data_IF_941013744112
#
_entry.id   IF_941013744112
#
_cell.length_a   1.000
_cell.length_b   1.000
_cell.length_c   1.000
_cell.angle_alpha   90.00
_cell.angle_beta   90.00
_cell.angle_gamma   90.00
#
_symmetry.space_group_name_H-M   'P 1'
#
loop_
_entity.id
_entity.type
_entity.pdbx_description
1 polymer ?
#
# COMPACT_ATOMS: atom_id res chain seq x y z
N UNK A 1 9.34 -7.22 20.30
CA UNK A 1 9.45 -8.95 19.85
C UNK A 1 9.94 -9.04 18.38
N UNK A 2 10.64 -10.04 18.13
CA UNK A 2 11.00 -10.43 16.59
C UNK A 2 9.63 -10.63 16.20
N UNK A 3 9.42 -10.69 15.34
CA UNK A 3 8.31 -10.80 14.34
C UNK A 3 8.74 -11.89 13.75
N UNK A 4 8.67 -13.23 13.78
CA UNK A 4 8.93 -14.46 13.07
C UNK A 4 7.74 -15.21 12.24
N UNK A 5 6.78 -14.72 12.68
CA UNK A 5 5.68 -15.18 11.36
C UNK A 5 4.18 -14.04 11.38
N UNK A 6 4.54 -13.92 10.30
CA UNK A 6 3.16 -12.48 9.30
C UNK A 6 2.40 -13.40 8.86
N UNK A 7 1.04 -12.84 8.75
CA UNK A 7 -0.41 -13.02 8.56
C UNK A 7 -0.65 -11.77 7.26
N UNK A 8 -0.89 -12.09 6.34
CA UNK A 8 -1.47 -11.29 5.69
C UNK A 8 -2.86 -11.21 4.74
N UNK A 9 -3.67 -10.44 5.25
CA UNK A 9 -4.98 -10.35 4.82
C UNK A 9 -5.43 -9.75 3.08
N UNK A 10 -5.86 -10.28 2.36
CA UNK A 10 -6.00 -9.64 0.76
C UNK A 10 -5.09 -9.97 0.34
N UNK A 11 -5.76 -10.47 -0.98
CA UNK A 11 -5.26 -10.88 -2.54
C UNK A 11 -4.99 -9.80 -3.57
N UNK A 12 -4.77 -8.88 -3.56
CA UNK A 12 -4.36 -7.96 -3.90
C UNK A 12 -2.67 -7.93 -4.44
N UNK A 13 -2.74 -6.92 -5.42
CA UNK A 13 -0.83 -6.49 -5.34
C UNK A 13 -0.14 -6.48 -4.14
N UNK A 14 -0.66 -5.60 -3.35
CA UNK A 14 0.18 -5.08 -2.13
C UNK A 14 0.32 -6.31 -1.30
N UNK A 15 -0.10 -7.26 -1.13
CA UNK A 15 -0.45 -8.31 -0.06
C UNK A 15 0.46 -9.57 -0.55
N UNK A 16 0.75 -9.98 -2.24
CA UNK A 16 1.66 -10.25 -2.69
C UNK A 16 2.87 -9.90 -2.67
N UNK A 17 3.15 -8.68 -2.71
CA UNK A 17 4.52 -7.65 -2.39
C UNK A 17 4.64 -7.92 -1.29
N UNK A 18 3.84 -7.41 -0.06
CA UNK A 18 4.39 -7.51 1.16
C UNK A 18 4.84 -8.96 1.64
N UNK A 19 4.22 -9.80 1.12
CA UNK A 19 4.43 -11.64 1.67
C UNK A 19 6.10 -11.26 0.87
N UNK A 20 6.37 -11.23 -0.29
CA UNK A 20 7.59 -11.33 -0.90
C UNK A 20 8.92 -10.80 -0.20
N UNK A 21 8.13 -9.28 0.35
CA UNK A 21 9.27 -8.58 0.61
C UNK A 21 9.69 -9.42 2.53
N UNK A 22 8.54 -9.63 3.05
CA UNK A 22 8.68 -10.45 4.77
C UNK A 22 9.57 -12.39 4.27
N UNK A 23 9.11 -12.86 3.83
CA UNK A 23 10.24 -13.79 2.99
C UNK A 23 10.87 -13.74 2.72
N UNK A 24 11.99 -12.87 2.16
CA UNK A 24 13.06 -12.76 2.13
C UNK A 24 13.73 -12.13 2.99
N UNK A 25 12.82 -11.58 3.77
CA UNK A 25 13.96 -11.44 5.34
C UNK A 25 13.96 -12.43 6.55
N UNK A 26 13.56 -13.83 5.97
CA UNK A 26 13.37 -14.96 6.41
C UNK A 26 12.31 -15.06 7.42
N UNK A 27 11.06 -14.14 7.39
CA UNK A 27 9.87 -14.57 8.57
C UNK A 27 8.57 -15.57 7.24
N UNK A 28 8.23 -16.05 8.34
CA UNK A 28 7.11 -17.33 8.26
C UNK A 28 5.74 -16.20 7.36
N UNK A 29 5.47 -16.50 6.44
CA UNK A 29 3.92 -15.93 5.87
C UNK A 29 2.98 -16.64 5.97
N UNK A 30 1.89 -16.47 6.47
CA UNK A 30 0.60 -16.95 5.80
C UNK A 30 -0.49 -15.93 5.09
N UNK A 31 -0.33 -16.21 3.94
CA UNK A 31 -1.02 -15.33 2.94
C UNK A 31 -3.09 -15.92 2.86
N UNK A 32 -3.71 -14.92 3.70
CA UNK A 32 -5.12 -15.21 3.35
C UNK A 32 -5.74 -14.41 2.56
N UNK A 33 -6.65 -14.99 1.58
CA UNK A 33 -8.06 -14.69 0.82
C UNK A 33 -9.00 -15.33 1.12
N UNK A 34 -10.10 -14.63 0.82
CA UNK A 34 -11.74 -14.82 1.22
C UNK A 34 -12.06 -16.32 0.39
N UNK A 35 -11.43 -16.63 -0.71
CA UNK A 35 -11.19 -18.07 -1.78
C UNK A 35 -9.90 -18.57 -1.69
N UNK A 36 -9.87 -19.84 -1.41
CA UNK A 36 -8.80 -20.52 -1.37
C UNK A 36 -7.68 -20.22 -3.13
N UNK A 37 -8.51 -20.36 -3.83
CA UNK A 37 -8.14 -19.91 -5.45
C UNK A 37 -7.11 -18.62 -5.61
N UNK A 38 -7.97 -17.83 -4.81
CA UNK A 38 -7.13 -16.45 -5.03
C UNK A 38 -5.31 -16.59 -4.05
N UNK A 39 -5.89 -17.44 -2.83
CA UNK A 39 -4.51 -17.34 -2.31
C UNK A 39 -3.53 -18.25 -3.06
N UNK A 40 -4.04 -19.53 -3.71
CA UNK A 40 -2.97 -20.25 -4.10
C UNK A 40 -2.12 -19.41 -5.18
N UNK A 41 -3.23 -18.23 -6.13
CA UNK A 41 -2.53 -17.70 -6.79
C UNK A 41 -2.03 -16.77 -6.52
N UNK A 42 -1.67 -16.17 -5.38
CA UNK A 42 -0.73 -15.52 -5.13
C UNK A 42 0.47 -15.98 -4.91
N UNK A 43 0.88 -17.02 -4.25
CA UNK A 43 1.92 -17.94 -3.96
C UNK A 43 2.52 -18.12 -5.35
N UNK A 44 1.47 -18.57 -6.46
CA UNK A 44 2.01 -18.65 -7.93
C UNK A 44 2.24 -17.37 -8.34
N UNK A 45 2.08 -16.20 -7.91
CA UNK A 45 2.36 -14.73 -8.68
C UNK A 45 3.99 -14.61 -7.90
N UNK A 46 4.13 -14.87 -7.05
CA UNK A 46 5.26 -14.99 -5.85
C UNK A 46 6.47 -16.28 -7.04
N UNK A 47 6.06 -17.23 -6.49
CA UNK A 47 7.14 -18.12 -7.58
C UNK A 47 7.35 -17.67 -8.81
N UNK A 48 6.50 -16.99 -9.33
CA UNK A 48 6.71 -16.02 -10.71
C UNK A 48 7.38 -15.02 -11.09
N UNK A 49 7.30 -14.43 -9.83
CA UNK A 49 8.21 -13.05 -9.02
C UNK A 49 9.93 -13.13 -9.15
N UNK A 50 10.04 -14.92 -7.91
CA UNK A 50 11.23 -14.97 -7.77
C UNK A 50 11.97 -15.96 -8.80
N UNK A 51 11.45 -16.67 -9.93
CA UNK A 51 11.86 -17.40 -11.15
C UNK A 51 12.11 -16.12 -12.28
N UNK A 52 11.55 -14.71 -12.19
CA UNK A 52 12.28 -14.00 -13.36
C UNK A 52 13.45 -13.38 -12.54
N UNK A 53 13.57 -13.37 -11.50
CA UNK A 53 14.65 -12.67 -10.63
C UNK A 53 15.71 -13.68 -10.88
N UNK A 54 15.55 -14.57 -10.82
CA UNK A 54 16.56 -15.95 -10.64
C UNK A 54 17.11 -15.85 -12.13
N UNK A 55 16.18 -15.71 -13.29
CA UNK A 55 16.74 -15.74 -14.41
C UNK A 55 17.29 -14.40 -15.31
N UNK A 56 17.10 -13.32 -13.85
CA UNK A 56 17.80 -12.29 -14.76
C UNK A 56 19.54 -12.20 -13.73
N UNK A 57 19.48 -13.00 -12.75
CA UNK A 57 21.08 -13.21 -12.57
C UNK A 57 20.75 -12.48 -11.01
N UNK A 58 19.60 -11.85 -10.33
CA UNK A 58 19.77 -11.45 -9.29
C UNK A 58 19.54 -11.99 -8.00
N UNK A 59 19.01 -13.61 -7.84
CA UNK A 59 18.47 -14.51 -7.28
C UNK A 59 18.83 -15.86 -7.68
N UNK A 60 19.81 -16.63 -6.70
CA UNK A 60 19.91 -18.14 -6.93
C UNK A 60 18.73 -18.50 -6.22
N UNK A 61 18.30 -20.06 -7.25
CA UNK A 61 17.56 -21.01 -7.35
C UNK A 61 17.14 -21.77 -5.76
N UNK A 62 18.51 -21.71 -4.98
CA UNK A 62 18.24 -22.54 -3.74
C UNK A 62 17.57 -21.04 -2.62
N UNK A 63 17.84 -19.91 -3.14
CA UNK A 63 16.90 -18.50 -2.13
C UNK A 63 15.98 -18.66 -2.90
N UNK A 64 15.64 -18.86 -4.01
CA UNK A 64 13.93 -18.55 -4.87
C UNK A 64 13.39 -19.70 -3.73
N UNK A 65 13.83 -20.96 -4.01
CA UNK A 65 13.04 -22.13 -3.34
C UNK A 65 12.90 -21.79 -1.80
N UNK A 66 13.70 -21.35 -1.03
CA UNK A 66 13.56 -21.16 0.08
C UNK A 66 12.93 -19.88 0.93
N UNK A 67 12.94 -18.59 0.10
CA UNK A 67 11.62 -18.04 -0.32
C UNK A 67 10.66 -18.26 -0.11
N UNK A 68 10.14 -18.91 -1.12
CA UNK A 68 8.82 -19.89 -1.41
C UNK A 68 8.42 -20.76 -0.71
N UNK A 69 9.42 -21.60 -0.03
CA UNK A 69 8.78 -22.60 0.94
C UNK A 69 8.66 -21.60 3.04
N UNK A 70 9.09 -20.35 2.73
CA UNK A 70 8.47 -19.75 3.86
C UNK A 70 6.51 -19.43 3.79
N UNK A 71 6.03 -19.63 2.43
CA UNK A 71 5.00 -18.43 2.53
C UNK A 71 3.59 -19.95 2.09
N UNK A 72 2.92 -19.79 2.86
CA UNK A 72 1.64 -20.54 2.97
C UNK A 72 0.28 -19.36 2.26
N UNK A 73 -0.58 -20.39 1.68
CA UNK A 73 -1.81 -20.27 1.34
C UNK A 73 -3.23 -20.31 1.78
N UNK A 74 -4.45 -19.66 2.26
CA UNK A 74 -5.17 -20.32 2.73
C UNK A 74 -6.50 -19.56 3.08
N UNK A 75 -7.82 -19.69 2.81
CA UNK A 75 -9.12 -19.40 2.74
C UNK A 75 -9.48 -19.44 4.65
N UNK A 76 -8.64 -19.57 5.38
CA UNK A 76 -9.15 -19.87 6.79
C UNK A 76 -8.86 -18.89 7.32
N UNK A 77 -9.25 -18.20 8.03
CA UNK A 77 -9.08 -16.90 9.28
C UNK A 77 -7.96 -17.44 10.12
N UNK A 78 -8.33 -18.80 10.77
CA UNK A 78 -8.25 -19.04 11.87
C UNK A 78 -6.71 -19.51 11.75
N UNK A 79 -6.09 -20.09 11.02
CA UNK A 79 -4.85 -19.84 10.65
C UNK A 79 -3.50 -18.84 11.10
N UNK A 80 -4.21 -17.64 11.19
CA UNK A 80 -3.65 -16.25 11.80
C UNK A 80 -3.35 -16.29 13.47
N UNK A 81 -4.26 -17.21 13.77
CA UNK A 81 -3.94 -17.28 15.10
C UNK A 81 -2.46 -17.47 15.71
N UNK A 82 -2.05 -17.73 15.68
CA UNK A 82 0.05 -17.88 16.23
C UNK A 82 0.89 -16.72 15.23
N UNK A 83 -0.03 -15.81 14.44
CA UNK A 83 1.10 -14.56 13.95
C UNK A 83 1.41 -13.62 14.87
N UNK A 84 2.68 -13.23 14.92
CA UNK A 84 3.26 -11.83 15.43
C UNK A 84 2.78 -10.83 15.18
N UNK A 85 2.72 -10.47 13.77
CA UNK A 85 2.20 -9.85 12.98
C UNK A 85 0.81 -9.95 12.27
N UNK A 86 -0.27 -9.20 12.00
CA UNK A 86 -1.23 -9.44 10.62
C UNK A 86 -0.67 -8.22 10.04
N UNK A 87 -0.66 -7.92 8.54
CA UNK A 87 -1.26 -6.91 8.11
C UNK A 87 -2.47 -6.93 6.83
N UNK A 88 -3.25 -6.61 6.79
CA UNK A 88 -4.36 -6.15 6.58
C UNK A 88 -4.24 -5.35 5.45
N UNK A 89 -4.42 -5.90 4.01
CA UNK A 89 -4.37 -5.72 2.75
C UNK A 89 -5.60 -5.57 1.41
N UNK A 90 -6.55 -5.91 2.36
CA UNK A 90 -7.83 -5.29 1.44
C UNK A 90 -8.38 -4.20 0.57
N UNK A 91 -9.42 -4.73 0.06
CA UNK A 91 -10.38 -2.83 -0.58
C UNK A 91 -10.36 -2.30 0.70
N UNK A 92 -10.10 -0.69 0.01
CA UNK A 92 -9.90 0.23 0.70
C UNK A 92 -11.27 1.46 1.10
N UNK A 93 -11.75 -0.14 2.26
CA UNK A 93 -13.32 0.09 2.43
C UNK A 93 -13.61 0.43 4.31
N UNK A 94 -13.88 1.20 4.78
CA UNK A 94 -13.47 1.32 6.33
C UNK A 94 -14.40 0.38 6.88
N UNK A 95 -16.03 0.56 6.28
CA UNK A 95 -16.36 -0.72 7.35
C UNK A 95 -15.92 -1.73 7.38
N UNK A 96 -15.73 -2.24 6.28
CA UNK A 96 -14.99 -3.23 5.40
C UNK A 96 -13.58 -3.85 6.66
N UNK A 97 -12.52 -2.53 6.90
CA UNK A 97 -11.45 -3.04 7.63
C UNK A 97 -11.73 -3.13 9.14
N UNK A 98 -12.80 -2.17 9.56
CA UNK A 98 -13.25 -2.50 11.11
C UNK A 98 -13.75 -3.43 11.25
N UNK A 99 -14.36 -4.29 10.43
CA UNK A 99 -15.14 -5.45 10.59
C UNK A 99 -13.82 -6.43 11.15
N UNK A 100 -13.09 -6.56 9.77
CA UNK A 100 -12.20 -7.49 10.04
C UNK A 100 -10.97 -7.34 10.98
N UNK A 101 -11.08 -6.12 11.59
CA UNK A 101 -10.04 -5.71 12.57
C UNK A 101 -10.66 -6.50 13.71
N UNK A 102 -12.06 -6.22 14.23
CA UNK A 102 -12.38 -6.89 15.21
C UNK A 102 -12.82 -8.84 14.85
N UNK A 103 -12.59 -9.22 13.71
CA UNK A 103 -12.58 -10.75 13.83
C UNK A 103 -11.06 -11.37 14.21
N UNK A 104 -10.25 -10.44 13.48
CA UNK A 104 -9.20 -10.78 13.53
C UNK A 104 -8.29 -10.60 15.17
N UNK A 105 -8.64 -9.67 16.20
CA UNK A 105 -8.63 -9.63 17.48
C UNK A 105 -8.95 -10.53 18.26
N UNK A 106 -10.11 -11.36 17.66
CA UNK A 106 -10.77 -12.49 18.64
C UNK A 106 -9.25 -13.67 17.96
N UNK A 107 -8.70 -13.86 17.10
CA UNK A 107 -8.48 -14.65 16.60
C UNK A 107 -6.80 -14.64 16.79
N UNK A 108 -6.23 -13.90 16.53
CA UNK A 108 -4.59 -13.88 16.98
C UNK A 108 -4.16 -13.66 18.49
N UNK A 109 -3.25 -14.35 18.61
CA UNK A 109 -2.76 -14.79 19.81
C UNK A 109 -2.28 -13.24 20.91
N UNK A 110 -2.30 -13.45 22.11
CA UNK A 110 -2.28 -12.11 22.91
C UNK A 110 -0.67 -11.77 22.70
N UNK A 111 -0.84 -10.08 22.45
CA UNK A 111 0.44 -9.39 22.20
C UNK A 111 0.62 -9.25 20.54
N UNK A 112 0.11 -10.23 19.86
CA UNK A 112 -0.25 -9.97 17.96
C UNK A 112 -0.53 -8.46 17.65
N UNK A 113 0.53 -7.71 16.80
CA UNK A 113 -0.21 -6.72 16.17
C UNK A 113 -0.93 -6.86 14.87
N UNK A 114 -1.98 -5.95 15.12
CA UNK A 114 -2.80 -5.47 13.86
C UNK A 114 -2.49 -4.63 13.44
N UNK A 115 -2.02 -4.29 12.01
CA UNK A 115 -1.47 -3.46 10.94
C UNK A 115 -2.14 -3.37 9.85
N UNK A 116 -2.56 -2.34 9.48
CA UNK A 116 -3.52 -1.62 8.15
C UNK A 116 -1.98 -1.59 7.24
N UNK A 117 -2.07 -1.83 5.46
CA UNK A 117 -1.53 -1.23 4.85
C UNK A 117 -2.55 0.20 3.98
N UNK A 118 -3.67 0.42 4.71
CA UNK A 118 -4.29 2.06 4.32
C UNK A 118 -3.35 2.77 4.07
N UNK A 119 -3.83 4.02 2.91
CA UNK A 119 -2.96 4.91 2.59
C UNK A 119 -3.91 6.36 2.69
N UNK A 120 -5.01 6.02 3.24
CA UNK A 120 -5.92 7.45 3.77
C UNK A 120 -7.04 7.00 4.86
N UNK A 121 -7.50 5.61 4.92
CA UNK A 121 -8.33 5.80 5.88
C UNK A 121 -7.91 5.85 7.35
N UNK A 122 -8.74 6.65 8.41
CA UNK A 122 -7.87 6.63 9.59
C UNK A 122 -7.71 5.55 10.48
N UNK A 123 -6.61 4.84 10.34
CA UNK A 123 -6.28 4.09 11.49
C UNK A 123 -6.94 3.47 12.82
N UNK A 124 -7.02 4.93 13.40
CA UNK A 124 -7.37 4.51 15.10
C UNK A 124 -9.09 4.32 15.03
N UNK A 125 -9.76 4.13 13.86
CA UNK A 125 -11.04 3.98 13.81
C UNK A 125 -11.15 2.36 13.53
N UNK A 126 -9.86 1.47 12.98
CA UNK A 126 -9.94 0.22 12.82
C UNK A 126 -9.22 -0.18 14.88
N UNK A 127 -8.42 0.47 15.02
CA UNK A 127 -7.99 0.43 16.55
C UNK A 127 -8.82 -0.03 17.45
N UNK A 128 -9.89 0.97 17.51
CA UNK A 128 -10.94 1.29 18.53
C UNK A 128 -12.47 -0.48 18.17
N UNK A 129 -12.31 -0.87 17.36
CA UNK A 129 -12.85 -2.24 17.08
C UNK A 129 -12.03 -3.24 17.51
N UNK A 130 -10.52 -3.18 18.10
CA UNK A 130 -10.50 -4.49 19.26
C UNK A 130 -9.97 -4.20 20.66
N UNK A 131 -10.31 -5.16 21.04
CA UNK A 131 -9.60 -5.31 22.75
C UNK A 131 -8.30 -4.61 23.01
N UNK A 132 -7.52 -4.41 22.08
CA UNK A 132 -5.59 -4.05 21.91
C UNK A 132 -5.72 -3.06 21.10
N UNK A 133 -6.35 -1.97 21.21
CA UNK A 133 -5.98 -0.64 20.61
C UNK A 133 -4.66 0.32 20.37
N UNK A 134 -4.09 -0.40 21.80
CA UNK A 134 -2.28 0.04 22.26
C UNK A 134 -1.78 -1.31 20.92
N UNK A 135 -1.82 -2.19 20.68
CA UNK A 135 -1.53 -3.23 19.13
C UNK A 135 -2.12 -3.01 18.17
N UNK A 136 -2.27 -2.02 17.87
CA UNK A 136 -2.71 -1.46 15.99
C UNK A 136 -2.03 -0.34 16.09
N UNK A 137 -1.63 -0.64 14.52
CA UNK A 137 -0.90 1.01 13.90
C UNK A 137 -0.87 0.67 12.54
N UNK A 138 -0.70 1.41 11.52
CA UNK A 138 -0.48 1.55 10.43
C UNK A 138 1.23 0.95 9.85
N UNK A 139 0.68 -0.04 8.94
CA UNK A 139 2.28 -0.10 8.09
C UNK A 139 2.18 -0.09 6.54
N UNK A 140 2.01 0.77 6.30
CA UNK A 140 1.71 1.46 4.74
C UNK A 140 3.14 1.60 3.75
N UNK A 141 2.95 0.66 2.76
CA UNK A 141 4.52 0.04 1.95
C UNK A 141 3.62 0.75 0.76
N UNK A 142 4.50 0.87 -0.09
CA UNK A 142 4.18 1.70 -1.35
C UNK A 142 4.43 0.73 -2.51
N UNK A 143 3.66 0.61 -3.71
CA UNK A 143 3.73 0.02 -4.86
C UNK A 143 4.37 0.24 -6.35
N UNK A 144 5.41 -0.51 -5.97
CA UNK A 144 5.64 -2.44 -5.96
C UNK A 144 6.30 -2.23 -4.51
N UNK A 145 5.85 -2.88 -4.13
CA UNK A 145 6.50 -3.29 -2.13
C UNK A 145 7.86 -4.01 -2.47
N UNK A 146 8.26 -4.81 -3.18
CA UNK A 146 9.43 -5.00 -3.42
C UNK A 146 10.77 -4.25 -3.62
N UNK A 147 10.20 -3.08 -4.60
CA UNK A 147 10.92 -2.03 -5.37
C UNK A 147 10.98 -0.46 -4.61
N UNK A 148 10.33 -0.42 -3.91
CA UNK A 148 10.15 0.73 -2.92
C UNK A 148 11.07 0.44 -1.67
N UNK A 149 11.87 1.59 -1.23
CA UNK A 149 12.37 1.58 -0.15
C UNK A 149 11.53 1.75 1.05
N UNK A 150 10.77 2.46 1.05
CA UNK A 150 10.14 3.25 2.20
C UNK A 150 9.08 2.73 2.70
N UNK A 151 8.82 2.24 4.11
CA UNK A 151 7.48 2.03 4.74
C UNK A 151 6.78 3.40 5.37
N UNK A 152 5.97 3.77 5.91
CA UNK A 152 5.30 4.69 7.04
C UNK A 152 4.35 3.84 7.72
N UNK A 153 5.13 4.22 9.07
CA UNK A 153 4.63 3.53 10.29
C UNK A 153 3.34 4.53 10.80
N UNK A 154 2.30 4.18 10.64
CA UNK A 154 1.58 5.05 11.23
C UNK A 154 0.72 4.98 12.56
N UNK A 155 1.47 5.87 13.89
CA UNK A 155 1.05 5.92 14.99
C UNK A 155 -0.52 6.34 15.08
N UNK A 156 -1.14 5.79 15.82
CA UNK A 156 -2.74 6.60 16.72
C UNK A 156 -2.31 6.89 17.47
N UNK A 157 -3.23 7.43 18.00
CA UNK A 157 -3.29 7.98 19.17
C UNK A 157 -3.57 6.94 20.53
N UNK A 158 -3.68 5.92 20.21
CA UNK A 158 -3.93 4.53 21.31
C UNK A 158 -2.39 3.66 20.85
N UNK A 159 -2.13 4.02 20.22
CA UNK A 159 -0.82 3.07 19.53
C UNK A 159 0.37 3.08 20.79
N UNK A 160 1.19 1.99 21.10
CA UNK A 160 1.90 2.34 21.71
C UNK A 160 3.05 2.06 21.70
N UNK A 161 4.04 3.06 22.30
CA UNK A 161 5.64 3.19 21.85
C UNK A 161 6.39 1.69 21.61
N UNK A 162 5.84 0.77 22.34
CA UNK A 162 6.30 -0.46 21.95
C UNK A 162 5.62 -0.87 20.72
N UNK A 163 4.72 -1.11 20.30
CA UNK A 163 3.95 -1.52 19.17
C UNK A 163 4.37 -1.20 17.66
N UNK A 164 5.20 0.67 18.21
CA UNK A 164 5.41 1.52 16.94
C UNK A 164 7.03 1.03 16.64
N UNK A 165 7.57 0.52 17.95
CA UNK A 165 9.17 -0.04 17.60
C UNK A 165 9.50 -1.29 16.83
N UNK A 166 8.47 -2.11 17.32
CA UNK A 166 8.05 -3.62 16.70
C UNK A 166 7.88 -3.09 15.28
N UNK A 167 7.07 -2.56 14.97
CA UNK A 167 6.75 -2.13 13.63
C UNK A 167 7.61 -1.62 12.52
N UNK A 168 8.67 -0.66 13.28
CA UNK A 168 9.65 0.31 12.73
C UNK A 168 11.04 -1.42 12.67
N UNK A 169 11.04 -2.03 13.83
CA UNK A 169 11.97 -2.90 13.54
C UNK A 169 11.94 -3.81 12.20
N UNK A 170 10.64 -4.37 12.30
CA UNK A 170 9.59 -5.21 11.19
C UNK A 170 10.32 -4.93 9.92
N UNK A 171 10.17 -3.24 9.48
CA UNK A 171 9.93 -3.05 7.78
C UNK A 171 11.68 -3.17 8.25
N UNK A 172 12.52 -2.39 9.08
CA UNK A 172 14.08 -2.68 9.06
C UNK A 172 14.43 -3.90 8.87
N UNK A 173 14.21 -5.01 9.19
CA UNK A 173 14.41 -6.43 9.23
C UNK A 173 13.87 -7.17 7.50
N UNK A 174 12.84 -6.20 6.59
CA UNK A 174 12.42 -6.29 5.76
C UNK A 174 13.36 -5.59 4.60
N UNK A 175 14.13 -5.19 5.03
CA UNK A 175 15.39 -4.29 3.93
C UNK A 175 14.61 -2.71 3.92
N UNK A 176 13.47 -2.38 4.69
CA UNK A 176 13.10 -0.76 4.44
C UNK A 176 13.44 0.74 5.54
N UNK A 177 13.31 1.53 4.49
CA UNK A 177 13.39 2.56 5.87
C UNK A 177 11.80 2.96 6.14
N UNK A 178 12.05 2.37 7.68
CA UNK A 178 10.70 3.08 7.83
C UNK A 178 11.02 4.83 9.08
N UNK A 179 9.57 5.27 8.32
CA UNK A 179 9.40 6.61 8.54
C UNK A 179 8.05 6.61 9.72
N UNK A 180 8.47 7.03 11.36
CA UNK A 180 6.92 7.49 11.56
C UNK A 180 6.48 8.50 11.43
N UNK A 181 4.77 8.19 11.39
CA UNK A 181 4.11 9.18 11.27
C UNK A 181 2.70 8.97 11.88
N UNK A 182 2.21 10.62 11.98
CA UNK A 182 0.84 10.33 12.72
C UNK A 182 -0.41 10.02 11.72
N UNK A 183 -1.35 9.09 12.59
CA UNK A 183 -2.69 9.09 12.08
C UNK A 183 -3.22 9.80 11.75
N UNK A 184 -2.80 10.88 9.87
CA UNK A 184 -3.99 11.44 9.23
C UNK A 184 -3.88 11.36 7.63
N UNK A 185 -4.89 11.60 7.31
CA UNK A 185 -5.00 10.83 5.98
C UNK A 185 -4.07 11.53 4.57
N UNK A 186 -3.47 10.44 3.93
CA UNK A 186 -2.07 10.70 3.03
C UNK A 186 -0.91 10.46 3.97
N UNK A 187 -0.67 10.79 5.35
CA UNK A 187 -0.03 10.66 5.79
C UNK A 187 1.20 11.52 5.66
N UNK A 188 2.79 11.07 5.06
CA UNK A 188 3.43 11.99 4.59
C UNK A 188 3.64 12.23 2.96
N UNK A 189 3.58 10.93 2.20
CA UNK A 189 3.74 10.89 1.19
C UNK A 189 2.68 11.55 0.14
N UNK A 190 1.42 11.00 0.33
CA UNK A 190 0.11 10.89 -0.41
C UNK A 190 -0.03 12.27 0.07
N UNK A 191 -0.10 12.89 1.61
CA UNK A 191 -0.78 14.25 1.69
C UNK A 191 0.06 15.46 0.86
N UNK A 192 1.75 15.21 0.71
CA UNK A 192 1.99 16.02 -0.35
C UNK A 192 2.35 15.91 -1.79
N UNK A 193 3.06 14.77 -2.01
CA UNK A 193 2.02 14.42 -3.51
C UNK A 193 1.29 14.51 -4.36
N UNK A 194 0.00 14.35 -3.98
CA UNK A 194 -1.57 14.58 -4.30
C UNK A 194 -1.70 15.98 -4.43
N UNK A 195 -1.45 17.29 -3.41
CA UNK A 195 -2.09 18.22 -4.08
C UNK A 195 -0.66 18.81 -5.21
N UNK A 196 0.37 18.39 -5.45
CA UNK A 196 1.38 18.56 -5.96
C UNK A 196 1.28 18.07 -7.74
N UNK A 197 0.23 16.59 -7.81
CA UNK A 197 -0.51 16.81 -8.83
C UNK A 197 -1.41 16.74 -9.79
N UNK A 198 -2.11 17.29 -8.45
CA UNK A 198 -3.56 18.32 -8.88
C UNK A 198 -3.26 19.57 -9.46
N UNK A 199 -2.28 20.06 -8.75
CA UNK A 199 -2.04 21.16 -8.96
C UNK A 199 -1.17 21.34 -10.81
N UNK A 200 -0.55 20.19 -10.89
CA UNK A 200 -0.59 20.18 -12.62
C UNK A 200 -1.38 19.85 -13.38
N UNK A 201 -2.51 19.55 -12.70
CA UNK A 201 -3.84 19.04 -13.80
C UNK A 201 -4.87 20.26 -13.61
N UNK A 202 -4.59 21.51 -12.70
CA UNK A 202 -4.75 22.41 -12.79
C UNK A 202 -4.23 23.58 -13.87
N UNK A 203 -3.19 23.66 -14.22
CA UNK A 203 -2.58 24.56 -15.06
C UNK A 203 -2.47 23.63 -16.30
N UNK A 204 -2.71 22.34 -16.84
CA UNK A 204 -3.51 22.69 -17.75
C UNK A 204 -4.44 22.40 -18.13
N UNK A 205 -6.12 22.27 -16.40
CA UNK A 205 -7.08 22.69 -17.69
C UNK A 205 -7.02 24.10 -17.66
N UNK A 206 -6.46 24.92 -16.97
CA UNK A 206 -6.48 26.69 -17.03
C UNK A 206 -5.14 27.05 -18.52
N UNK A 207 -5.11 25.96 -19.11
CA UNK A 207 -3.81 26.11 -20.12
C UNK A 207 -2.67 27.09 -19.82
N UNK A 208 -2.30 26.78 -19.24
CA UNK A 208 -1.36 27.63 -18.77
C UNK A 208 0.34 27.19 -19.26
N UNK A 209 0.32 25.51 -19.71
CA UNK A 209 1.14 25.06 -20.72
C UNK A 209 0.18 23.93 -20.95
N UNK A 210 1.09 23.08 -22.16
CA UNK A 210 0.75 22.11 -22.74
C UNK A 210 1.00 20.95 -21.92
N UNK A 211 0.44 19.91 -21.96
CA UNK A 211 0.87 18.16 -20.97
C UNK A 211 2.10 17.67 -21.29
N UNK A 212 2.80 18.45 -22.21
CA UNK A 212 4.04 18.23 -22.38
C UNK A 212 4.89 18.82 -21.96
N UNK A 213 5.04 19.83 -22.15
CA UNK A 213 5.64 20.77 -21.58
C UNK A 213 5.47 21.27 -19.76
N UNK A 214 4.23 20.50 -19.04
CA UNK A 214 4.24 20.38 -17.47
C UNK A 214 5.51 19.44 -17.55
N UNK A 215 5.29 18.25 -17.54
CA UNK A 215 5.85 16.46 -17.48
C UNK A 215 7.49 17.43 -17.66
N UNK A 216 7.80 17.68 -19.15
CA UNK A 216 8.87 17.91 -18.80
C UNK A 216 9.95 19.32 -18.04
N UNK A 217 9.01 20.07 -17.87
CA UNK A 217 9.88 21.72 -16.95
C UNK A 217 9.76 20.50 -15.56
N UNK A 218 8.88 20.01 -15.00
CA UNK A 218 9.15 19.10 -13.84
C UNK A 218 10.20 17.90 -13.89
N UNK A 219 10.52 17.53 -14.98
CA UNK A 219 11.61 16.45 -15.03
C UNK A 219 13.10 17.90 -15.18
N UNK A 220 12.92 18.34 -15.72
CA UNK A 220 14.20 19.25 -16.33
C UNK A 220 14.51 20.14 -14.97
N UNK A 221 13.55 20.59 -14.67
CA UNK A 221 13.68 21.57 -13.44
C UNK A 221 13.80 21.14 -12.19
N UNK A 222 13.23 20.48 -11.79
CA UNK A 222 13.23 19.64 -10.64
C UNK A 222 14.24 18.32 -10.26
N UNK A 223 14.61 17.67 -11.30
CA UNK A 223 14.86 16.21 -11.70
C UNK A 223 14.05 15.40 -11.16
N UNK A 224 12.72 15.58 -11.43
CA UNK A 224 12.15 14.50 -11.01
C UNK A 224 12.34 13.36 -12.22
N UNK A 225 12.00 12.11 -11.95
CA UNK A 225 12.31 10.45 -12.79
C UNK A 225 11.33 10.62 -13.86
N UNK A 226 9.72 11.15 -13.33
CA UNK A 226 8.93 11.08 -14.36
C UNK A 226 7.99 12.72 -13.90
N UNK A 227 7.20 12.98 -14.94
CA UNK A 227 6.40 14.36 -15.07
C UNK A 227 5.03 13.82 -14.20
N UNK A 228 4.31 15.21 -13.90
CA UNK A 228 3.13 14.91 -12.83
C UNK A 228 1.94 14.14 -13.53
N UNK A 229 2.07 14.48 -15.17
CA UNK A 229 0.14 13.75 -15.84
C UNK A 229 0.94 12.38 -15.86
N UNK A 230 2.17 12.31 -16.37
CA UNK A 230 2.28 10.79 -16.84
C UNK A 230 2.77 10.31 -15.17
N UNK A 231 2.75 10.99 -14.27
CA UNK A 231 3.06 10.02 -12.52
C UNK A 231 1.38 9.38 -12.43
N UNK A 232 0.45 10.59 -12.76
CA UNK A 232 -0.81 10.29 -12.67
C UNK A 232 -1.72 9.23 -13.66
N UNK A 233 -1.44 9.01 -14.77
CA UNK A 233 -1.77 7.63 -15.77
C UNK A 233 -0.56 6.76 -15.11
N UNK A 234 -0.21 6.67 -14.14
CA UNK A 234 1.05 5.31 -13.70
C UNK A 234 0.19 4.72 -12.96
N UNK A 235 -0.48 5.83 -11.66
CA UNK A 235 -1.03 5.72 -10.55
C UNK A 235 -2.37 5.04 -10.54
N UNK A 236 -2.94 5.64 -11.67
CA UNK A 236 -4.39 5.72 -11.97
C UNK A 236 -4.81 6.89 -11.33
N UNK A 237 -5.96 7.20 -12.36
CA UNK A 237 -6.78 8.49 -12.26
C UNK A 237 -7.72 8.45 -11.17
N UNK A 238 -8.48 7.23 -11.48
CA UNK A 238 -9.63 7.24 -9.89
C UNK A 238 -8.96 6.87 -8.78
N UNK A 239 -8.23 6.38 -8.78
CA UNK A 239 -7.22 6.17 -7.35
C UNK A 239 -7.03 7.79 -6.99
N UNK A 240 -6.30 8.43 -7.70
CA UNK A 240 -5.70 9.54 -7.26
C UNK A 240 -6.87 10.82 -6.68
N UNK A 241 -8.19 10.42 -7.42
CA UNK A 241 -9.88 11.41 -7.26
C UNK A 241 -10.33 11.02 -5.62
N UNK A 242 -9.75 9.55 -5.04
CA UNK A 242 -9.93 8.62 -4.03
C UNK A 242 -9.19 9.70 -3.08
N UNK A 243 -8.05 9.52 -3.26
CA UNK A 243 -7.10 10.03 -2.31
C UNK A 243 -7.34 11.13 -2.28
N UNK A 244 -7.17 12.42 -3.50
CA UNK A 244 -7.96 13.29 -3.27
C UNK A 244 -8.99 13.82 -2.24
N UNK A 245 -9.99 13.25 -2.51
CA UNK A 245 -11.41 13.07 -1.38
C UNK A 245 -11.09 12.80 -0.14
N UNK A 246 -10.14 11.99 0.09
CA UNK A 246 -10.18 11.38 1.33
C UNK A 246 -9.06 12.65 2.47
N UNK A 247 -8.31 12.95 1.13
CA UNK A 247 -8.05 14.52 1.89
C UNK A 247 -8.96 15.56 2.70
N UNK A 248 -9.37 15.67 1.04
CA UNK A 248 -10.11 16.99 1.44
C UNK A 248 -11.29 16.40 2.01
N UNK A 249 -11.66 15.12 2.80
CA UNK A 249 -12.67 15.18 3.59
C UNK A 249 -12.49 15.23 5.18
N UNK A 250 -11.07 15.15 5.16
CA UNK A 250 -10.10 15.14 6.59
C UNK A 250 -10.02 16.70 6.50
N UNK A 251 -9.19 17.34 6.03
CA UNK A 251 -8.87 18.52 6.16
C UNK A 251 -9.59 20.09 6.00
N UNK A 252 -10.32 19.49 5.00
CA UNK A 252 -11.87 20.77 3.95
C UNK A 252 -10.57 21.66 3.32
N UNK A 253 -9.53 21.56 3.30
CA UNK A 253 -8.35 22.87 2.68
C UNK A 253 -9.05 22.29 0.96
N UNK A 254 -9.57 23.31 0.38
CA UNK A 254 -9.43 23.24 -0.98
C UNK A 254 -8.47 23.12 -2.29
N UNK A 255 -7.36 22.94 -1.79
CA UNK A 255 -6.42 22.47 -2.11
C UNK A 255 -6.32 21.20 -2.48
N UNK A 256 -7.00 20.28 -1.55
CA UNK A 256 -7.34 19.18 -1.60
C UNK A 256 -8.37 18.79 -2.55
N UNK A 257 -9.03 19.63 -3.13
CA UNK A 257 -10.10 18.95 -3.90
C UNK A 257 -10.03 18.80 -5.42
N UNK A 258 -9.94 17.42 -6.06
CA UNK A 258 -9.69 17.45 -7.17
C UNK A 258 -10.12 18.27 -7.91
N UNK A 259 -9.47 18.65 -8.87
CA UNK A 259 -9.71 19.28 -10.42
C UNK A 259 -11.03 18.97 -11.21
N UNK A 260 -11.65 19.48 -11.85
CA UNK A 260 -12.94 19.00 -12.23
C UNK A 260 -12.24 17.92 -14.14
N UNK A 261 -11.22 18.92 -14.43
CA UNK A 261 -11.25 18.13 -15.57
C UNK A 261 -10.41 16.56 -15.03
N UNK A 262 -9.87 16.27 -14.06
CA UNK A 262 -9.81 14.84 -13.64
C UNK A 262 -10.58 13.95 -13.47
N UNK A 263 -11.33 14.56 -12.16
CA UNK A 263 -12.81 14.07 -11.87
C UNK A 263 -13.82 13.92 -13.55
N UNK A 264 -13.66 14.94 -14.74
CA UNK A 264 -14.46 14.30 -16.28
C UNK A 264 -13.70 13.30 -16.63
N UNK A 265 -12.22 13.59 -16.88
CA UNK A 265 -11.39 11.91 -16.75
C UNK A 265 -11.67 10.63 -16.90
N UNK A 266 -12.00 10.56 -15.13
CA UNK A 266 -12.56 9.58 -14.85
C UNK A 266 -13.93 8.91 -15.20
N UNK A 267 -14.77 9.92 -15.14
CA UNK A 267 -16.32 9.83 -15.46
C UNK A 267 -16.50 8.90 -17.31
N UNK A 268 -14.66 9.96 -17.96
CA UNK A 268 -14.82 9.27 -19.08
C UNK A 268 -14.03 7.75 -19.45
N UNK A 269 -13.89 7.14 -18.45
CA UNK A 269 -12.96 6.01 -18.59
C UNK A 269 -11.75 6.03 -18.62
N UNK A 270 -11.15 7.50 -18.54
CA UNK A 270 -9.89 7.55 -19.10
C UNK A 270 -9.09 7.96 -17.62
N UNK A 271 -8.82 6.42 -17.35
CA UNK A 271 -8.02 6.08 -15.88
C UNK A 271 -6.31 5.75 -15.91
N UNK A 272 -5.49 6.06 -17.11
CA UNK A 272 -4.33 6.18 -17.18
C UNK A 272 -4.23 4.48 -17.91
N UNK A 273 -3.04 4.20 -17.67
CA UNK A 273 -2.37 2.83 -18.21
C UNK A 273 -2.95 2.03 -18.09
N UNK A 274 -3.92 1.62 -17.26
CA UNK A 274 -4.44 0.40 -16.89
C UNK A 274 -5.72 -0.29 -17.44
N UNK A 275 -6.21 1.57 -17.92
CA UNK A 275 -7.95 1.50 -19.37
C UNK A 275 -7.41 1.54 -20.61
N UNK A 276 -5.43 2.28 -20.64
CA UNK A 276 -4.92 2.29 -22.33
C UNK A 276 -4.94 3.65 -22.68
N UNK A 277 -5.68 4.71 -21.38
CA UNK A 277 -5.92 6.30 -21.96
C UNK A 277 -6.03 6.72 -20.96
N UNK A 278 -5.01 8.11 -20.60
CA UNK A 278 -5.06 8.61 -19.63
C UNK A 278 -4.99 10.43 -19.77
N UNK A 279 -4.15 11.15 -19.26
CA UNK A 279 -3.66 11.96 -20.20
C UNK A 279 -2.41 11.89 -21.60
N UNK A 280 -2.31 10.91 -21.50
CA UNK A 280 -1.37 10.28 -22.22
C UNK A 280 -2.10 8.92 -22.82
N UNK A 281 -1.75 8.46 -24.44
CA UNK A 281 -2.82 7.86 -25.03
C UNK A 281 -1.96 6.60 -24.55
N UNK A 282 -2.04 4.92 -24.50
CA UNK A 282 -0.89 4.23 -24.25
C UNK A 282 -1.90 2.96 -24.97
N UNK A 283 -2.74 3.21 -26.15
CA UNK A 283 -3.37 2.14 -27.01
C UNK A 283 -2.24 1.83 -27.80
N UNK A 284 -1.59 0.79 -28.25
CA UNK A 284 -1.18 0.11 -28.68
C UNK A 284 -1.55 -0.26 -30.23
#
# INVERSE_FOLDING_TARGET
>A
MAIERLGIVGSGIMGAGIAEVAAKAGVAVVLRSRKQESADAMVAALGTSLARQVSKGRLDEADAASIEGRVSATADLDALADCDLVVESVVEDLDVKKQLFGELDRIVKDGAILATNTSTLPVVEMAIETGRPERVCGVHFFNPAPAMSLVEVVRTLLSSDETVAEAVAFAQACGKEPVVVEDRAGFIVNALLFPYLNNAVRMLENRTASRDDIDAAMKGGCNFPMGPLTLLDLVGLDTSVAILDALYTEFRDPNYAAVPLLRRMVAAGHLGRKSGRGFYDYAK
#
